data_IF_504032490345
#
_entry.id   IF_504032490345
#
_cell.length_a   1.000
_cell.length_b   1.000
_cell.length_c   1.000
_cell.angle_alpha   90.00
_cell.angle_beta   90.00
_cell.angle_gamma   90.00
#
_symmetry.space_group_name_H-M   'P 1'
#
loop_
_entity.id
_entity.type
_entity.pdbx_description
1 polymer ?
#
# COMPACT_ATOMS: atom_id res chain seq x y z
N UNK A 1 -6.34 -30.99 -0.47
CA UNK A 1 -5.16 -30.35 -0.33
C UNK A 1 -4.88 -28.64 0.03
N UNK A 2 -3.75 -28.81 1.09
CA UNK A 2 -3.55 -27.43 1.65
C UNK A 2 -2.88 -26.16 0.27
N UNK A 3 -3.81 -25.09 0.07
CA UNK A 3 -3.18 -23.69 -0.79
C UNK A 3 -1.71 -23.72 0.00
N UNK A 4 -0.72 -23.48 -0.79
CA UNK A 4 0.70 -22.74 -0.61
C UNK A 4 0.14 -21.47 -0.43
N UNK A 5 0.44 -20.45 0.39
CA UNK A 5 0.26 -19.54 0.78
C UNK A 5 1.95 -18.36 -0.26
N UNK A 6 1.50 -17.92 -1.43
CA UNK A 6 2.28 -17.05 -2.17
C UNK A 6 2.75 -15.97 -1.99
N UNK A 7 3.89 -15.31 -1.22
CA UNK A 7 4.42 -13.90 -1.28
C UNK A 7 4.60 -13.43 -2.17
N UNK A 8 3.50 -12.34 -3.00
CA UNK A 8 3.77 -11.62 -4.14
C UNK A 8 4.76 -10.75 -3.98
N UNK A 9 5.16 -9.98 -2.44
CA UNK A 9 6.10 -9.25 -1.95
C UNK A 9 6.59 -9.78 -1.10
N UNK A 10 8.16 -9.89 -0.81
CA UNK A 10 8.74 -10.48 0.36
C UNK A 10 9.62 -9.24 0.61
N UNK A 11 9.43 -9.01 2.31
CA UNK A 11 10.26 -7.96 3.19
C UNK A 11 11.32 -8.45 3.27
N UNK A 12 12.34 -7.49 2.75
CA UNK A 12 13.62 -7.40 2.62
C UNK A 12 13.84 -6.08 3.59
N UNK A 13 15.05 -5.97 3.69
CA UNK A 13 15.81 -4.31 3.77
C UNK A 13 15.84 -3.52 2.99
N UNK A 14 15.93 -4.06 1.95
CA UNK A 14 15.40 -3.52 0.55
C UNK A 14 14.03 -2.69 0.41
N UNK A 15 13.11 -2.65 1.18
CA UNK A 15 12.28 -2.21 1.53
C UNK A 15 12.29 -0.91 3.10
N UNK A 16 13.41 -1.15 4.06
CA UNK A 16 13.43 -0.32 4.77
C UNK A 16 14.02 0.96 4.48
N UNK A 17 13.40 1.49 4.98
CA UNK A 17 13.32 3.24 4.85
C UNK A 17 13.97 4.04 6.43
N UNK A 18 14.25 2.96 7.40
CA UNK A 18 15.53 3.10 8.63
C UNK A 18 14.51 3.77 9.54
N UNK A 19 12.96 3.79 9.31
CA UNK A 19 12.28 4.48 10.60
C UNK A 19 11.38 3.24 11.00
N UNK A 20 11.52 2.80 11.80
CA UNK A 20 10.40 1.42 12.48
C UNK A 20 8.89 1.56 12.21
N UNK A 21 8.51 3.29 12.64
CA UNK A 21 6.95 3.11 12.42
C UNK A 21 6.94 3.29 11.35
N UNK A 22 7.28 3.60 10.28
CA UNK A 22 7.17 3.37 8.60
C UNK A 22 7.38 2.37 8.18
N UNK A 23 8.67 1.32 8.75
CA UNK A 23 8.39 -0.11 8.05
C UNK A 23 7.54 -0.95 8.80
N UNK A 24 6.78 -0.64 10.17
CA UNK A 24 6.10 -1.58 10.32
C UNK A 24 4.65 -1.37 9.75
N UNK A 25 4.57 0.06 9.03
CA UNK A 25 2.84 0.45 8.36
C UNK A 25 3.32 -0.07 6.77
N UNK A 26 4.44 0.15 6.43
CA UNK A 26 4.86 -0.75 4.75
C UNK A 26 4.92 -2.17 5.28
N UNK A 27 5.09 -3.04 6.42
CA UNK A 27 4.87 -3.97 6.54
C UNK A 27 3.30 -4.75 6.46
N UNK A 28 2.64 -4.18 7.05
CA UNK A 28 1.04 -4.33 7.18
C UNK A 28 0.78 -3.80 5.35
N UNK A 29 0.98 -2.71 4.79
CA UNK A 29 0.39 -2.88 3.36
C UNK A 29 1.08 -4.17 2.83
N UNK A 30 2.33 -4.44 2.95
CA UNK A 30 2.93 -5.72 1.87
C UNK A 30 1.43 -7.05 2.47
N UNK A 31 2.02 -7.45 3.84
CA UNK A 31 0.77 -8.33 4.24
C UNK A 31 -0.05 -8.45 3.90
N UNK A 32 -0.79 -7.33 3.28
CA UNK A 32 -1.99 -6.91 2.89
C UNK A 32 -2.44 -7.28 1.48
N UNK A 33 -1.07 -6.94 0.34
CA UNK A 33 -1.39 -7.24 -1.22
C UNK A 33 -1.13 -8.20 -1.19
N UNK A 34 -0.49 -9.34 -0.48
CA UNK A 34 -0.05 -10.71 -0.60
C UNK A 34 -1.03 -12.01 -0.06
N UNK A 35 -2.19 -11.05 0.97
CA UNK A 35 -3.53 -11.79 1.36
C UNK A 35 -4.11 -11.53 0.30
N UNK A 36 -4.21 -10.27 -0.40
CA UNK A 36 -5.35 -10.38 -1.65
C UNK A 36 -5.02 -11.59 -2.82
N UNK A 37 -3.46 -11.21 -3.24
CA UNK A 37 -2.82 -11.90 -4.10
C UNK A 37 -3.73 -13.46 -3.86
N UNK A 38 -3.16 -14.17 -2.70
CA UNK A 38 -3.35 -15.61 -2.59
C UNK A 38 -5.20 -15.23 -2.52
N UNK A 39 -5.68 -14.59 -1.89
CA UNK A 39 -7.43 -14.43 -2.55
C UNK A 39 -8.30 -14.62 -3.81
N UNK A 40 -7.29 -13.49 -4.70
CA UNK A 40 -7.86 -13.36 -6.05
C UNK A 40 -7.69 -15.16 -6.81
N UNK A 41 -6.33 -15.76 -6.41
CA UNK A 41 -5.85 -16.73 -6.98
C UNK A 41 -6.68 -18.19 -6.55
N UNK A 42 -7.89 -17.68 -6.09
CA UNK A 42 -8.38 -19.13 -5.20
C UNK A 42 -9.72 -19.27 -5.36
N UNK A 43 -10.68 -18.42 -5.52
CA UNK A 43 -12.40 -18.79 -5.49
C UNK A 43 -12.88 -17.52 -5.94
N UNK A 44 -13.84 -17.73 -6.95
CA UNK A 44 -14.63 -16.30 -7.35
C UNK A 44 -15.91 -16.33 -6.54
N UNK A 45 -16.28 -17.01 -5.69
CA UNK A 45 -17.48 -16.91 -5.42
C UNK A 45 -17.84 -15.37 -3.97
N UNK A 46 -16.61 -16.18 -3.41
CA UNK A 46 -16.58 -15.07 -2.29
C UNK A 46 -15.58 -13.93 -2.66
N UNK A 47 -15.61 -12.93 -4.21
CA UNK A 47 -14.64 -12.54 -4.32
C UNK A 47 -15.25 -11.06 -3.64
N UNK A 48 -16.47 -10.90 -3.50
CA UNK A 48 -17.06 -9.49 -3.57
C UNK A 48 -17.31 -8.85 -2.37
N UNK A 49 -17.46 -9.73 -1.38
CA UNK A 49 -17.76 -9.47 0.15
C UNK A 49 -16.23 -9.87 0.83
N UNK A 50 -15.36 -10.26 0.22
CA UNK A 50 -13.71 -10.28 0.46
C UNK A 50 -13.16 -8.69 -0.07
N UNK A 51 -13.27 -8.33 -1.12
CA UNK A 51 -13.03 -7.47 -1.89
C UNK A 51 -13.06 -6.08 -0.74
N UNK A 52 -14.74 -5.82 -0.65
CA UNK A 52 -15.14 -4.54 0.01
C UNK A 52 -14.73 -4.79 1.06
N UNK A 53 -14.35 -5.74 2.28
CA UNK A 53 -13.69 -5.48 3.63
C UNK A 53 -12.40 -5.47 3.28
N UNK A 54 -11.86 -6.44 2.47
CA UNK A 54 -10.22 -5.34 2.13
C UNK A 54 -9.97 -3.88 1.67
N UNK A 55 -10.58 -3.71 0.73
CA UNK A 55 -10.64 -2.23 0.40
C UNK A 55 -10.94 -1.50 1.24
N UNK A 56 -11.73 -1.47 2.08
CA UNK A 56 -12.36 -0.62 3.79
C UNK A 56 -10.64 -0.52 4.36
N UNK A 57 -10.63 -1.89 4.69
CA UNK A 57 -9.25 -1.85 5.77
C UNK A 57 -8.29 -1.01 5.01
N UNK A 58 -7.60 -1.59 3.30
CA UNK A 58 -6.61 -1.29 2.58
C UNK A 58 -6.59 0.33 2.99
N UNK A 59 -7.96 1.11 2.66
CA UNK A 59 -7.96 2.17 2.68
C UNK A 59 -7.39 3.05 4.13
N UNK A 60 -7.75 2.35 5.03
CA UNK A 60 -7.84 2.89 6.37
C UNK A 60 -6.25 2.91 6.62
N UNK A 61 -5.85 1.54 6.74
CA UNK A 61 -4.10 1.83 6.26
C UNK A 61 -3.37 2.49 5.30
N UNK A 62 -3.70 2.60 4.40
CA UNK A 62 -2.91 3.68 3.58
C UNK A 62 -3.52 5.30 4.04
N UNK A 63 -4.35 5.60 4.45
CA UNK A 63 -4.71 6.82 5.08
C UNK A 63 -3.41 7.50 6.05
N UNK A 64 -3.76 6.44 6.79
CA UNK A 64 -3.28 6.20 8.31
C UNK A 64 -1.61 6.78 8.09
N UNK A 65 -1.18 6.15 7.19
CA UNK A 65 0.49 5.48 6.62
C UNK A 65 0.79 7.16 5.96
N UNK A 66 0.04 7.55 5.04
CA UNK A 66 0.16 8.96 4.55
C UNK A 66 -0.07 10.19 5.36
N UNK A 67 -1.05 9.69 5.64
CA UNK A 67 -0.64 11.20 7.11
C UNK A 67 0.46 11.14 7.96
N UNK A 68 1.02 9.55 8.60
CA UNK A 68 2.09 9.89 9.50
C UNK A 68 3.46 10.08 9.00
N UNK A 69 3.67 9.88 7.50
CA UNK A 69 4.89 9.54 6.47
C UNK A 69 4.73 11.41 6.62
N UNK A 70 3.35 12.10 5.98
CA UNK A 70 3.10 13.49 5.48
C UNK A 70 3.76 14.30 7.21
N UNK A 71 3.27 14.39 8.14
CA UNK A 71 3.32 14.46 9.08
C UNK A 71 4.96 14.51 9.56
N UNK A 72 5.81 13.29 9.15
CA UNK A 72 7.30 13.20 9.58
C UNK A 72 7.79 13.80 8.71
N UNK A 73 7.97 13.88 7.82
CA UNK A 73 8.26 14.81 6.53
C UNK A 73 8.38 16.39 6.82
N UNK A 74 7.14 17.30 7.12
CA UNK A 74 7.45 18.39 7.93
C UNK A 74 7.75 18.67 9.16
N UNK A 75 7.54 18.22 10.42
CA UNK A 75 8.40 17.53 11.07
C UNK A 75 10.43 18.11 11.05
N UNK A 76 10.64 17.25 10.22
CA UNK A 76 12.14 16.76 9.61
C UNK A 76 12.49 17.83 8.37
N UNK A 77 11.71 18.75 8.34
CA UNK A 77 11.91 19.87 7.04
C UNK A 77 12.43 19.30 5.75
N UNK A 78 12.08 17.67 5.86
CA UNK A 78 12.18 17.03 4.40
C UNK A 78 11.90 17.54 2.71
N UNK A 79 13.01 18.27 2.47
CA UNK A 79 12.99 18.47 0.84
C UNK A 79 12.09 17.39 -0.19
N UNK A 80 10.88 18.15 -0.85
CA UNK A 80 10.04 17.40 -1.61
C UNK A 80 8.74 16.96 -0.67
N UNK A 81 8.51 17.41 0.17
CA UNK A 81 7.08 17.10 0.48
C UNK A 81 5.91 17.23 -0.63
N UNK A 82 5.78 18.56 -1.01
CA UNK A 82 4.76 18.86 -1.84
C UNK A 82 5.09 17.39 -3.09
N UNK A 83 5.53 17.10 -3.42
CA UNK A 83 5.60 16.04 -4.61
C UNK A 83 4.99 14.77 -3.89
N UNK A 84 5.87 14.44 -2.76
CA UNK A 84 5.60 13.35 -2.02
C UNK A 84 4.04 13.49 -1.83
N UNK A 85 3.31 14.50 -0.69
CA UNK A 85 2.08 14.39 -0.98
C UNK A 85 1.35 14.46 -2.47
N UNK A 86 1.43 14.63 -3.03
CA UNK A 86 1.09 14.58 -4.26
C UNK A 86 1.06 13.47 -5.02
N UNK A 87 2.01 12.36 -4.90
CA UNK A 87 2.34 11.03 -5.19
C UNK A 87 0.84 10.21 -4.12
N UNK A 88 0.91 10.66 -2.98
CA UNK A 88 0.02 9.91 -2.24
C UNK A 88 -1.52 10.42 -2.92
N UNK A 89 -1.52 11.33 -3.06
CA UNK A 89 -2.98 11.73 -3.33
C UNK A 89 -3.51 11.04 -4.68
N UNK A 90 -2.71 11.38 -6.04
CA UNK A 90 -2.66 10.33 -7.00
C UNK A 90 -2.83 9.24 -6.89
N UNK A 91 -2.28 8.27 -5.94
CA UNK A 91 -2.73 7.07 -5.78
C UNK A 91 -3.73 6.80 -4.72
N UNK A 92 -4.10 7.83 -4.18
CA UNK A 92 -5.92 7.91 -3.37
C UNK A 92 -6.84 7.81 -4.40
N UNK A 93 -6.55 8.73 -5.39
CA UNK A 93 -7.86 9.00 -6.79
C UNK A 93 -7.64 7.95 -7.57
N UNK A 94 -6.69 7.42 -7.65
CA UNK A 94 -6.36 5.80 -8.53
C UNK A 94 -7.19 4.86 -7.84
N UNK A 95 -7.21 4.66 -6.50
CA UNK A 95 -7.46 3.40 -5.46
C UNK A 95 -9.28 3.77 -5.56
N UNK A 96 -9.42 5.11 -5.15
CA UNK A 96 -11.27 5.37 -5.72
C UNK A 96 -11.84 5.78 -7.01
N UNK A 97 -11.17 5.84 -7.89
CA UNK A 97 -11.95 5.53 -8.88
C UNK A 97 -11.29 3.61 -9.13
N UNK A 98 -11.11 2.84 -8.83
CA UNK A 98 -11.43 1.87 -9.05
C UNK A 98 -12.25 1.19 -8.17
N UNK A 99 -12.68 1.73 -6.74
CA UNK A 99 -13.59 1.16 -5.84
C UNK A 99 -15.16 2.00 -6.34
N UNK A 100 -15.27 3.21 -7.27
CA UNK A 100 -16.37 3.47 -8.12
C UNK A 100 -16.65 2.21 -8.67
N UNK A 101 -16.02 2.30 -9.77
CA UNK A 101 -16.18 1.56 -10.65
C UNK A 101 -17.23 0.33 -10.66
N UNK A 102 -16.16 -0.32 -9.56
CA UNK A 102 -16.45 -1.67 -9.04
C UNK A 102 -17.99 -1.42 -8.55
N UNK A 103 -18.03 -0.51 -7.29
CA UNK A 103 -19.38 -0.64 -7.01
C UNK A 103 -20.78 -0.06 -7.91
N UNK A 104 -20.40 0.48 -9.07
CA UNK A 104 -20.80 0.70 -10.23
C UNK A 104 -21.13 -0.27 -10.87
N UNK A 105 -21.23 -1.65 -10.74
CA UNK A 105 -21.62 -2.76 -11.15
C UNK A 105 -20.41 -3.60 -12.29
N UNK A 106 -19.26 -2.87 -12.43
CA UNK A 106 -18.12 -2.57 -13.80
C UNK A 106 -17.16 -3.66 -12.94
N UNK A 107 -17.12 -5.03 -14.34
CA UNK A 107 -16.43 -5.71 -13.72
C UNK A 107 -14.44 -5.10 -13.77
N UNK A 108 -14.39 -5.43 -12.46
CA UNK A 108 -12.94 -5.03 -12.23
C UNK A 108 -11.95 -6.31 -12.24
N UNK A 109 -10.70 -6.12 -12.78
CA UNK A 109 -10.11 -7.53 -12.50
C UNK A 109 -9.40 -6.60 -11.64
N UNK A 110 -9.19 -8.17 -10.32
CA UNK A 110 -9.20 -8.31 -9.08
C UNK A 110 -7.36 -8.26 -9.14
N UNK A 111 -6.82 -8.91 -10.10
CA UNK A 111 -5.20 -9.63 -10.78
C UNK A 111 -4.90 -8.34 -10.52
N UNK A 112 -5.44 -7.59 -11.68
CA UNK A 112 -4.37 -6.40 -12.41
C UNK A 112 -4.29 -5.01 -11.31
N UNK A 113 -5.34 -5.21 -10.17
CA UNK A 113 -5.73 -3.95 -9.50
C UNK A 113 -4.69 -4.21 -8.42
N UNK A 114 -4.46 -6.13 -7.89
CA UNK A 114 -3.29 -6.53 -6.79
C UNK A 114 -1.75 -6.05 -7.34
N UNK A 115 -1.55 -6.40 -8.62
CA UNK A 115 -0.52 -6.07 -9.52
C UNK A 115 -0.10 -4.44 -9.18
N UNK A 116 -1.42 -3.54 -9.50
CA UNK A 116 -0.65 -2.09 -9.41
C UNK A 116 -0.86 -2.05 -8.05
N UNK A 117 -1.27 -2.04 -6.98
CA UNK A 117 -0.82 -2.06 -5.49
C UNK A 117 0.41 -2.48 -5.15
N UNK A 118 0.99 -3.51 -5.77
CA UNK A 118 2.21 -4.27 -5.85
C UNK A 118 3.37 -3.24 -6.26
N UNK A 119 3.06 -3.34 -7.92
CA UNK A 119 4.37 -2.07 -8.60
C UNK A 119 3.84 -0.86 -7.62
N UNK A 120 2.86 -0.07 -7.20
CA UNK A 120 3.11 1.13 -6.47
C UNK A 120 3.62 0.80 -4.97
N UNK A 121 4.03 0.32 -4.50
CA UNK A 121 4.38 -0.21 -3.29
C UNK A 121 5.41 -0.87 -3.60
N UNK A 122 6.23 -1.26 -4.30
CA UNK A 122 7.39 -1.39 -4.49
C UNK A 122 8.04 0.08 -5.05
N UNK A 123 7.56 0.59 -5.90
CA UNK A 123 8.44 1.87 -6.29
C UNK A 123 8.23 2.81 -5.49
N UNK A 124 7.07 3.09 -4.86
CA UNK A 124 7.33 4.73 -3.56
C UNK A 124 7.75 3.55 -2.21
N UNK A 125 7.63 3.08 -1.84
CA UNK A 125 8.27 2.29 -0.29
C UNK A 125 9.63 2.33 -0.80
N UNK A 126 10.01 0.86 -1.76
CA UNK A 126 11.42 1.12 -1.74
C UNK A 126 12.17 1.91 -2.67
N UNK A 127 11.81 2.82 -2.93
CA UNK A 127 12.60 4.06 -3.94
C UNK A 127 12.50 5.59 -3.30
N UNK A 128 10.95 5.72 -3.18
CA UNK A 128 10.68 7.29 -2.85
C UNK A 128 10.63 7.53 -1.15
N UNK A 129 10.15 6.71 -0.42
CA UNK A 129 10.55 6.82 0.89
C UNK A 129 11.83 6.39 1.63
N UNK A 130 12.44 5.01 0.89
CA UNK A 130 13.44 5.03 1.61
C UNK A 130 14.63 6.17 1.28
N UNK A 131 14.79 7.24 -0.19
CA UNK A 131 15.33 8.08 -0.11
C UNK A 131 15.16 9.21 0.66
N UNK A 132 13.87 9.46 0.97
CA UNK A 132 13.30 11.13 1.37
C UNK A 132 13.79 10.66 3.25
N UNK A 133 13.89 9.18 4.00
CA UNK A 133 13.64 9.05 4.91
C UNK A 133 15.13 8.71 5.35
N UNK A 134 16.02 8.92 4.26
CA UNK A 134 17.49 7.87 4.88
C UNK A 134 18.20 9.34 5.21
N UNK A 135 18.49 8.35 6.55
CA UNK A 135 19.38 9.88 7.64
C UNK A 135 18.90 10.47 8.19
N UNK A 136 17.54 10.04 8.51
CA UNK A 136 16.90 10.92 9.21
C UNK A 136 16.64 10.37 10.66
N UNK A 137 16.78 11.18 11.83
CA UNK A 137 16.56 10.29 12.82
C UNK A 137 15.12 11.37 13.46
N UNK A 138 14.34 10.37 14.60
CA UNK A 138 13.02 10.87 14.90
C UNK A 138 13.46 10.24 16.48
N UNK A 139 12.73 11.30 17.48
CA UNK A 139 12.86 10.80 18.58
C UNK A 139 11.15 10.40 18.95
N UNK A 140 10.78 9.74 19.38
CA UNK A 140 9.36 9.39 19.74
C UNK A 140 9.42 8.83 21.43
#
# INVERSE_FOLDING_TARGET
MEKENIELIHWSDRLSCGIRLIDDQHKELVALVNDMFNHVAGNEIEEYEYYNKVIQGAIRCIKIHFVTEEKLMLAAKIPGYAIHKKAHARFILTVIDNINKYNAGKKINLFLFTKFLKDWILSHVALMDKQYFKGVTFTF
#
